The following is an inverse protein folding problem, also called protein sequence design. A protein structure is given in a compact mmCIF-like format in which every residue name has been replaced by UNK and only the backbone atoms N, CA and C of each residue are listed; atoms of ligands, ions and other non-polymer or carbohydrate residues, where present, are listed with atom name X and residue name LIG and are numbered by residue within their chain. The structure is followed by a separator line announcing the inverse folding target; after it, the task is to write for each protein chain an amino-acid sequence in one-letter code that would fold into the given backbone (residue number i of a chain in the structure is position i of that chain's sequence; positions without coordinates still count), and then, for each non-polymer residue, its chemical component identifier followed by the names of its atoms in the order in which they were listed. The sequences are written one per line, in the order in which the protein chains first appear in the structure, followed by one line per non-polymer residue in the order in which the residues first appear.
data_IF_542957744323
#
_entry.id   IF_542957744323
#
_cell.length_a   1.000
_cell.length_b   1.000
_cell.length_c   1.000
_cell.angle_alpha   90.00
_cell.angle_beta   90.00
_cell.angle_gamma   90.00
#
_symmetry.space_group_name_H-M   'P 1'
#
loop_
_entity.id
_entity.type
_entity.pdbx_description
1 polymer ?
#
# COMPACT_ATOMS: atom_id res chain seq x y z
N UNK A 1 11.97 11.54 -0.58
CA UNK A 1 11.16 11.12 -1.54
C UNK A 1 10.36 9.77 -0.56
N UNK A 2 8.97 9.47 0.11
CA UNK A 2 8.65 8.66 0.48
C UNK A 2 7.93 7.31 0.09
N UNK A 3 8.06 6.16 0.00
CA UNK A 3 7.75 5.29 -1.15
C UNK A 3 6.44 4.51 -0.22
N UNK A 4 5.38 4.64 -0.81
CA UNK A 4 3.87 3.88 -0.07
C UNK A 4 3.92 2.78 -1.42
N UNK A 5 3.59 1.74 -0.65
CA UNK A 5 3.65 -0.14 -1.21
C UNK A 5 2.17 -0.23 -0.95
N UNK A 6 1.30 -0.08 -1.80
CA UNK A 6 -0.20 -0.68 -1.61
C UNK A 6 -0.79 -2.05 -1.97
N UNK A 7 -1.26 -3.19 -1.63
CA UNK A 7 -1.41 -4.32 -1.40
C UNK A 7 -2.66 -5.39 -1.79
N UNK A 8 -2.63 -5.40 -2.88
CA UNK A 8 -4.43 -5.47 -3.89
C UNK A 8 -4.34 -7.21 -3.70
N UNK A 9 -5.61 -7.82 -4.15
CA UNK A 9 -5.60 -9.15 -4.87
C UNK A 9 -5.42 -9.01 -6.64
N UNK A 10 -4.49 -8.02 -6.96
CA UNK A 10 -4.56 -7.69 -8.26
C UNK A 10 -5.94 -7.14 -9.02
N UNK A 11 -5.96 -5.85 -9.17
CA UNK A 11 -7.55 -5.64 -10.13
C UNK A 11 -7.14 -4.05 -10.68
N UNK A 12 -7.48 -3.65 -11.51
CA UNK A 12 -8.09 -2.24 -11.70
C UNK A 12 -8.88 -1.34 -10.78
N UNK A 13 -9.32 -1.79 -9.83
CA UNK A 13 -9.80 -0.61 -8.89
C UNK A 13 -8.84 0.02 -8.24
N UNK A 14 -7.50 -0.82 -7.82
CA UNK A 14 -6.28 -0.26 -7.40
C UNK A 14 -5.51 0.73 -8.13
N UNK A 15 -5.94 1.00 -9.25
CA UNK A 15 -4.81 1.64 -10.16
C UNK A 15 -5.49 3.07 -9.99
N UNK A 16 -7.02 3.19 -10.12
CA UNK A 16 -7.50 4.76 -9.88
C UNK A 16 -7.46 4.98 -8.86
N UNK A 17 -7.80 4.33 -7.21
CA UNK A 17 -6.68 5.02 -5.86
C UNK A 17 -5.59 5.80 -5.65
N UNK A 18 -4.50 4.62 -6.89
CA UNK A 18 -3.38 5.20 -7.19
C UNK A 18 -3.04 6.67 -7.36
N UNK A 19 -3.95 6.31 -8.70
CA UNK A 19 -4.17 8.05 -9.30
C UNK A 19 -4.02 9.05 -8.41
N UNK A 20 -5.52 8.84 -8.16
CA UNK A 20 -6.35 10.18 -7.28
C UNK A 20 -5.08 10.09 -6.15
N UNK A 21 -4.83 9.29 -5.08
CA UNK A 21 -3.38 9.60 -4.33
C UNK A 21 -2.11 10.30 -4.61
N UNK A 22 -1.78 9.62 -5.81
CA UNK A 22 -0.30 10.62 -6.32
C UNK A 22 -0.73 12.18 -6.79
N UNK A 23 -2.42 12.56 -7.52
CA UNK A 23 -3.25 13.92 -7.91
C UNK A 23 -2.97 14.53 -6.43
N UNK A 24 -3.29 13.66 -4.94
CA UNK A 24 -3.44 14.63 -3.72
C UNK A 24 -2.41 14.67 -2.94
N UNK A 25 -1.15 13.76 -3.62
CA UNK A 25 0.24 14.27 -2.83
C UNK A 25 0.90 15.39 -4.21
N UNK A 26 0.06 15.56 -5.21
CA UNK A 26 0.93 16.39 -5.77
C UNK A 26 0.28 17.46 -5.41
N UNK A 27 -1.11 18.15 -5.38
CA UNK A 27 -1.83 18.71 -4.50
C UNK A 27 -1.41 19.53 -2.98
N UNK A 28 -0.85 18.63 -2.59
CA UNK A 28 -0.34 18.67 -0.75
C UNK A 28 1.02 19.01 -0.83
N UNK A 29 1.84 19.18 -2.37
CA UNK A 29 3.14 19.61 -2.47
C UNK A 29 3.98 18.05 -1.57
N UNK A 30 3.45 17.49 -1.75
CA UNK A 30 3.86 16.18 -0.82
C UNK A 30 4.85 15.25 -1.56
N UNK A 31 6.25 15.10 -1.60
CA UNK A 31 6.98 14.02 -2.63
C UNK A 31 6.73 12.48 -2.17
N UNK A 32 5.63 11.84 -2.68
CA UNK A 32 5.15 10.50 -2.48
C UNK A 32 5.48 9.53 -4.00
N UNK A 33 6.28 8.15 -3.52
CA UNK A 33 5.99 7.38 -4.83
C UNK A 33 5.21 6.52 -4.45
N UNK A 34 4.30 6.34 -5.34
CA UNK A 34 2.87 5.33 -4.55
C UNK A 34 2.96 4.39 -5.86
N UNK A 35 2.91 2.14 -5.54
CA UNK A 35 2.78 1.92 -6.43
C UNK A 35 1.65 0.81 -5.79
N UNK A 36 0.90 0.08 -6.53
CA UNK A 36 0.19 -0.98 -6.34
C UNK A 36 0.84 -2.20 -6.52
N UNK A 37 0.83 -3.18 -5.93
CA UNK A 37 1.33 -4.79 -6.36
C UNK A 37 0.51 -5.84 -5.90
N UNK A 38 0.48 -6.80 -6.31
CA UNK A 38 -0.42 -8.28 -5.54
C UNK A 38 0.13 -8.07 -4.55
N UNK A 39 -0.22 -8.91 -3.44
CA UNK A 39 -0.30 -9.30 -2.08
C UNK A 39 1.30 -10.47 -1.88
N UNK A 40 1.01 -11.25 -3.31
CA UNK A 40 2.03 -12.16 -4.27
C UNK A 40 3.75 -11.58 -3.84
N UNK A 41 3.56 -10.48 -4.38
CA UNK A 41 4.66 -9.53 -4.56
C UNK A 41 5.19 -8.90 -3.58
N UNK A 42 4.52 -9.02 -2.25
CA UNK A 42 4.87 -8.03 -0.97
C UNK A 42 6.40 -7.85 -0.72
N UNK A 43 6.88 -9.46 -0.60
CA UNK A 43 8.46 -9.24 -0.34
C UNK A 43 9.24 -9.00 -0.40
N UNK A 44 9.39 -8.49 -2.05
CA UNK A 44 10.05 -8.05 -2.69
C UNK A 44 9.84 -7.17 -2.76
N UNK A 45 8.59 -6.15 -2.75
CA UNK A 45 8.90 -4.36 -2.77
C UNK A 45 8.82 -4.15 -0.91
N UNK A 46 8.69 -5.38 -0.11
CA UNK A 46 9.16 -4.99 1.30
C UNK A 46 10.23 -4.07 1.88
N UNK A 47 11.34 -4.52 0.93
CA UNK A 47 12.65 -3.31 1.20
C UNK A 47 12.70 -2.07 0.85
N UNK A 48 11.92 -1.55 -0.14
CA UNK A 48 11.93 -0.39 -0.94
C UNK A 48 10.45 0.39 -0.05
N UNK A 49 9.70 -0.03 0.27
CA UNK A 49 8.43 0.36 1.12
C UNK A 49 8.99 1.28 2.21
N UNK A 50 8.92 2.53 2.74
CA UNK A 50 8.22 3.12 3.49
C UNK A 50 7.36 2.79 4.49
N UNK A 51 6.16 2.96 3.69
CA UNK A 51 4.25 2.60 3.88
C UNK A 51 3.92 2.05 3.54
N UNK A 52 3.36 0.85 4.21
CA UNK A 52 2.51 -0.25 3.77
C UNK A 52 0.96 -0.34 3.85
N UNK A 53 0.67 -0.38 2.94
CA UNK A 53 -1.43 -0.16 2.79
C UNK A 53 -1.89 -1.19 2.49
N UNK A 54 -2.79 -1.70 2.70
CA UNK A 54 -3.63 -3.16 2.58
C UNK A 54 -5.11 -2.80 1.81
N UNK A 55 -5.27 -3.28 0.92
CA UNK A 55 -6.69 -3.13 0.19
C UNK A 55 -7.66 -3.94 1.42
N UNK A 56 -8.42 -3.77 1.77
CA UNK A 56 -9.81 -3.94 2.76
C UNK A 56 -10.44 -5.29 2.53
N UNK A 57 -10.24 -5.71 0.52
CA UNK A 57 -10.32 -6.87 0.22
C UNK A 57 -9.52 -8.14 0.48
N UNK A 58 -8.14 -7.36 0.67
CA UNK A 58 -6.99 -8.58 1.43
C UNK A 58 -6.61 -8.66 3.25
N UNK A 59 -7.63 -7.68 3.77
CA UNK A 59 -7.39 -7.81 5.38
C UNK A 59 -6.79 -8.53 6.47
N UNK A 60 -7.24 -10.29 5.50
CA UNK A 60 -7.16 -11.29 6.35
C UNK A 60 -5.62 -11.08 6.13
N UNK A 61 -4.59 -10.96 5.21
CA UNK A 61 -3.34 -11.11 5.04
C UNK A 61 -2.64 -10.18 5.93
N UNK A 62 -3.32 -8.90 6.55
CA UNK A 62 -2.49 -8.21 7.55
C UNK A 62 -1.65 -8.59 8.48
N UNK A 63 -1.63 -9.60 9.25
CA UNK A 63 -1.31 -10.32 10.02
C UNK A 63 -0.12 -10.88 9.88
N UNK A 64 0.34 -11.45 8.91
CA UNK A 64 0.83 -12.35 8.07
C UNK A 64 2.06 -11.32 7.14
N UNK A 65 1.71 -10.39 6.63
CA UNK A 65 2.34 -9.50 5.84
C UNK A 65 3.14 -8.46 7.12
N UNK A 66 2.53 -8.23 8.38
CA UNK A 66 2.90 -7.67 9.45
C UNK A 66 3.70 -8.07 9.77
N UNK A 67 4.01 -9.18 10.26
CA UNK A 67 5.45 -10.47 10.53
C UNK A 67 6.11 -10.50 9.69
N UNK A 68 5.95 -10.55 8.60
CA UNK A 68 7.00 -9.77 7.47
C UNK A 68 7.55 -8.64 7.89
N UNK A 69 7.02 -7.44 8.17
CA UNK A 69 7.39 -6.43 7.84
C UNK A 69 7.99 -5.52 9.38
N UNK A 70 7.76 -6.11 10.55
CA UNK A 70 8.57 -6.18 12.16
C UNK A 70 10.03 -6.10 12.08
N UNK A 71 10.64 -7.23 11.72
CA UNK A 71 12.04 -7.08 11.41
C UNK A 71 12.99 -5.97 10.46
N UNK A 72 11.83 -5.07 9.71
CA UNK A 72 12.33 -4.00 8.86
C UNK A 72 11.63 -3.01 10.08
N UNK A 73 11.39 -3.00 10.78
CA UNK A 73 10.06 -1.48 11.61
C UNK A 73 8.95 -1.18 10.98
N UNK A 74 8.43 -1.87 10.22
CA UNK A 74 7.44 -1.38 9.17
C UNK A 74 6.16 -1.93 9.28
N UNK A 75 5.43 -1.00 9.40
CA UNK A 75 4.01 -0.94 10.00
C UNK A 75 2.87 -1.38 8.45
N UNK A 76 2.09 -2.30 8.49
CA UNK A 76 1.21 -2.74 7.53
C UNK A 76 -0.46 -2.32 7.82
N UNK A 77 -1.19 -1.29 7.54
CA UNK A 77 -1.94 -0.79 7.70
C UNK A 77 -3.30 -1.27 6.89
N UNK A 78 -4.03 -1.20 7.35
CA UNK A 78 -5.47 -1.59 6.15
C UNK A 78 -5.87 -0.67 6.07
N UNK A 79 -6.41 -0.15 4.35
CA UNK A 79 -7.27 1.09 4.16
C UNK A 79 -8.60 0.80 4.07
N UNK A 80 -9.68 1.67 5.10
CA UNK A 80 -11.07 1.56 5.01
C UNK A 80 -12.05 1.50 3.83
N UNK A 81 -12.98 0.86 3.93
CA UNK A 81 -13.73 0.44 2.97
C UNK A 81 -14.38 1.66 2.30
N UNK A 82 -14.62 2.63 3.05
CA UNK A 82 -15.24 3.56 2.89
C UNK A 82 -13.95 4.59 1.57
N UNK A 83 -13.06 4.35 1.95
CA UNK A 83 -11.46 5.39 1.96
C UNK A 83 -11.52 5.21 0.98
N UNK A 84 -11.62 3.77 0.30
CA UNK A 84 -10.90 2.31 -0.82
C UNK A 84 -11.76 2.51 -1.82
N UNK A 85 -13.31 3.18 -1.42
CA UNK A 85 -14.55 3.10 -2.77
C UNK A 85 -14.42 4.49 -3.50
#
# INVERSE_FOLDING_TARGET
MKNIVLCCAAGMSTSMLVQRMQAAAQQKGVEVSIKAVPVAEFKDNLAAADIILLGPQVKYEQAKLQAMADPFGKKVAVIDMMDYG
#
